data_IF_493285422674
#
_entry.id   IF_493285422674
#
_cell.length_a   1.000
_cell.length_b   1.000
_cell.length_c   1.000
_cell.angle_alpha   90.00
_cell.angle_beta   90.00
_cell.angle_gamma   90.00
#
_symmetry.space_group_name_H-M   'P 1'
#
loop_
_entity.id
_entity.type
_entity.pdbx_description
1 polymer ?
#
# COMPACT_ATOMS: atom_id res chain seq x y z
N UNK A 1 10.44 0.43 -10.33
CA UNK A 1 11.52 1.26 -9.74
C UNK A 1 11.61 2.37 -9.48
N UNK A 2 10.77 3.64 -9.88
CA UNK A 2 10.18 5.04 -9.56
C UNK A 2 9.62 4.80 -8.63
N UNK A 3 8.83 4.28 -8.14
CA UNK A 3 8.04 4.39 -6.75
C UNK A 3 8.50 4.00 -5.90
N UNK A 4 9.39 2.70 -5.91
CA UNK A 4 10.19 1.98 -4.89
C UNK A 4 11.37 3.02 -4.45
N UNK A 5 12.22 3.49 -5.35
CA UNK A 5 13.33 4.47 -4.95
C UNK A 5 12.52 5.55 -4.18
N UNK A 6 11.67 6.36 -4.50
CA UNK A 6 10.55 7.39 -4.07
C UNK A 6 10.16 7.04 -2.16
N UNK A 7 10.15 5.81 -2.35
CA UNK A 7 9.89 5.29 -1.12
C UNK A 7 11.11 4.59 0.06
N UNK A 8 12.16 4.50 -0.53
CA UNK A 8 13.52 4.10 0.05
C UNK A 8 13.32 5.68 1.62
N UNK A 9 13.21 6.52 1.29
CA UNK A 9 13.44 7.14 2.31
C UNK A 9 12.14 7.92 2.79
N UNK A 10 11.10 7.48 2.37
CA UNK A 10 9.64 8.01 2.51
C UNK A 10 8.54 7.16 3.12
N UNK A 11 7.36 7.21 3.84
CA UNK A 11 6.41 6.26 4.57
C UNK A 11 5.62 6.73 3.81
N UNK A 12 5.17 8.07 2.76
CA UNK A 12 4.13 7.97 1.98
C UNK A 12 4.41 8.41 1.01
N UNK A 13 3.16 8.65 0.06
CA UNK A 13 3.51 8.95 -1.30
C UNK A 13 3.90 10.18 -1.68
N UNK A 14 3.50 11.08 -0.83
CA UNK A 14 3.10 12.49 -1.55
C UNK A 14 2.91 13.57 0.07
N UNK A 15 3.92 14.67 0.25
CA UNK A 15 3.41 15.97 1.24
C UNK A 15 4.04 14.93 2.58
N UNK A 16 4.63 13.81 2.73
CA UNK A 16 5.08 13.30 3.72
C UNK A 16 4.06 13.28 5.14
N UNK A 17 3.19 12.74 4.69
CA UNK A 17 1.68 12.23 5.54
C UNK A 17 0.83 11.64 4.33
N UNK A 18 0.03 10.75 4.91
CA UNK A 18 -1.11 9.70 4.39
C UNK A 18 -2.11 10.81 3.72
N UNK A 19 -2.19 10.40 2.25
CA UNK A 19 -3.18 11.37 0.90
C UNK A 19 -3.91 9.82 0.63
N UNK A 20 -4.68 10.23 -0.58
CA UNK A 20 -5.38 9.54 -1.10
C UNK A 20 -4.50 9.36 -2.35
N UNK A 21 -3.83 9.82 -2.93
CA UNK A 21 -2.64 9.11 -3.62
C UNK A 21 -2.04 7.91 -3.13
N UNK A 22 -1.81 7.38 -2.24
CA UNK A 22 -1.87 6.58 -1.21
C UNK A 22 -2.66 5.40 -1.41
N UNK A 23 -3.39 5.21 -1.30
CA UNK A 23 -4.73 4.92 -1.79
C UNK A 23 -5.27 4.08 -3.03
N UNK A 24 -4.58 5.61 -3.43
CA UNK A 24 -5.06 5.12 -5.04
C UNK A 24 -4.02 3.94 -5.76
N UNK A 25 -2.43 4.39 -5.46
CA UNK A 25 -2.18 3.70 -5.69
C UNK A 25 -1.81 1.80 -5.15
N UNK A 26 -2.11 1.69 -4.02
CA UNK A 26 -2.22 0.44 -3.48
C UNK A 26 -3.19 -0.10 -3.31
N UNK A 27 -4.64 0.17 -4.18
CA UNK A 27 -5.76 -0.22 -4.69
C UNK A 27 -5.57 -1.18 -6.06
N UNK A 28 -4.46 -0.48 -6.92
CA UNK A 28 -3.63 -1.12 -8.09
C UNK A 28 -3.09 -2.53 -7.79
N UNK A 29 -2.33 -2.44 -6.78
CA UNK A 29 -1.83 -3.20 -6.09
C UNK A 29 -2.41 -3.97 -5.41
N UNK A 30 -3.85 -4.24 -4.60
CA UNK A 30 -4.29 -4.85 -3.68
C UNK A 30 -4.22 -6.09 -4.50
N UNK A 31 -4.30 -6.73 -5.93
CA UNK A 31 -3.71 -8.44 -6.03
C UNK A 31 -2.76 -8.99 -6.48
N UNK A 32 -1.59 -8.06 -5.67
CA UNK A 32 -0.15 -8.30 -6.26
C UNK A 32 -0.06 -9.30 -5.75
N UNK A 33 -0.26 -10.35 -4.34
CA UNK A 33 0.23 -11.21 -3.49
C UNK A 33 -0.37 -12.25 -4.35
N UNK A 34 -1.33 -12.40 -4.87
CA UNK A 34 -2.07 -13.00 -5.46
C UNK A 34 -1.68 -13.26 -7.55
N UNK A 35 -1.00 -12.26 -7.57
CA UNK A 35 -0.60 -12.18 -9.41
C UNK A 35 0.89 -13.22 -8.67
N UNK A 36 1.83 -13.94 -9.95
CA UNK A 36 3.33 -14.24 -9.47
C UNK A 36 4.00 -12.35 -9.67
N UNK A 37 3.89 -11.64 -9.20
CA UNK A 37 4.39 -10.32 -9.33
C UNK A 37 5.73 -10.14 -8.49
N UNK A 38 7.20 -10.27 -9.25
CA UNK A 38 8.17 -9.94 -8.47
C UNK A 38 8.45 -8.90 -7.18
N UNK A 39 7.80 -8.71 -6.54
CA UNK A 39 7.51 -7.98 -5.43
C UNK A 39 8.90 -7.98 -4.80
N UNK A 40 10.00 -8.70 -4.66
CA UNK A 40 10.85 -8.96 -3.70
C UNK A 40 11.86 -8.59 -4.91
N UNK A 41 11.61 -7.65 -5.84
CA UNK A 41 12.60 -6.45 -6.41
C UNK A 41 12.67 -5.15 -5.47
N UNK A 42 10.70 -4.88 -5.29
CA UNK A 42 10.27 -3.78 -5.11
C UNK A 42 10.49 -3.96 -3.44
N UNK A 43 10.97 -3.59 -2.55
CA UNK A 43 11.26 -3.99 -0.79
C UNK A 43 10.48 -2.72 0.01
N UNK A 44 10.85 -1.47 -0.33
CA UNK A 44 10.04 -0.53 -0.66
C UNK A 44 8.48 0.09 -0.37
N UNK A 45 8.17 -0.97 -1.52
CA UNK A 45 6.79 -0.62 -2.01
C UNK A 45 5.84 -1.81 -1.32
N UNK A 46 7.05 -3.09 -0.92
CA UNK A 46 6.12 -4.24 -0.13
C UNK A 46 5.84 -3.47 1.25
N UNK A 47 6.81 -2.85 2.37
CA UNK A 47 6.78 -1.94 3.24
C UNK A 47 6.29 -0.89 3.55
N UNK A 48 5.60 0.20 2.38
CA UNK A 48 4.60 0.32 2.30
C UNK A 48 2.98 -0.06 2.25
N UNK A 49 2.92 -0.66 0.96
CA UNK A 49 1.83 -1.73 1.34
C UNK A 49 1.19 -1.95 2.68
N UNK A 50 2.14 -2.95 3.10
CA UNK A 50 2.15 -3.49 4.41
C UNK A 50 1.98 -2.55 5.54
N UNK A 51 2.22 -1.37 5.27
CA UNK A 51 1.56 -0.52 6.42
C UNK A 51 0.13 0.33 6.51
N UNK A 52 0.12 -0.10 5.06
CA UNK A 52 -1.53 0.55 4.69
C UNK A 52 -2.40 -0.33 5.49
N UNK A 53 -2.13 -1.94 4.89
CA UNK A 53 -3.14 -3.18 5.29
C UNK A 53 -3.42 -3.05 7.35
N UNK A 54 -2.25 -2.25 7.56
CA UNK A 54 -2.28 -2.06 9.33
C UNK A 54 -3.63 -0.59 9.57
N UNK A 55 -4.24 0.07 8.56
CA UNK A 55 -5.40 1.03 8.96
C UNK A 55 -6.71 -0.32 8.97
N UNK A 56 -7.08 0.00 9.66
CA UNK A 56 -8.62 -1.25 9.29
C UNK A 56 -9.42 -0.93 8.75
N UNK A 57 -9.59 0.57 9.10
CA UNK A 57 -10.37 0.49 7.55
C UNK A 57 -10.06 0.37 6.29
N UNK A 58 -8.82 0.15 6.15
CA UNK A 58 -8.10 -0.14 4.44
C UNK A 58 -8.38 -1.42 4.42
N UNK A 59 -8.19 -2.02 5.82
CA UNK A 59 -7.79 -3.51 5.43
C UNK A 59 -9.84 -4.38 5.17
N UNK A 60 -10.37 -4.07 5.93
CA UNK A 60 -11.83 -4.04 5.87
C UNK A 60 -12.33 -2.77 5.98
N UNK A 61 -12.62 -2.64 4.55
CA UNK A 61 -13.22 -1.43 3.93
C UNK A 61 -15.14 -1.58 4.69
N UNK A 62 -15.58 -2.58 4.31
CA UNK A 62 -16.94 -3.29 4.33
C UNK A 62 -16.94 -3.99 5.58
N UNK A 63 -16.43 -3.83 6.81
CA UNK A 63 -16.65 -4.49 8.28
C UNK A 63 -18.36 -4.97 8.27
N UNK A 64 -18.49 -6.34 8.49
CA UNK A 64 -20.11 -6.40 8.67
C UNK A 64 -20.37 -5.93 9.86
N UNK A 65 -21.36 -5.01 9.23
CA UNK A 65 -22.22 -4.20 10.98
C UNK A 65 -22.11 -5.37 12.10
N UNK A 66 -23.03 -4.85 13.31
CA UNK A 66 -23.08 -6.03 14.14
C UNK A 66 -24.03 -5.92 13.57
N UNK A 67 -24.38 -7.86 13.73
CA UNK A 67 -25.63 -8.68 13.62
C UNK A 67 -26.85 -8.60 14.13
#
# INVERSE_FOLDING_TARGET
KVLDEHLSDRDTVACGRLTIADFQLASMACHWRESEMPMQDFPNIVRWLDSLERIPAWSDPWPAGPG
#
